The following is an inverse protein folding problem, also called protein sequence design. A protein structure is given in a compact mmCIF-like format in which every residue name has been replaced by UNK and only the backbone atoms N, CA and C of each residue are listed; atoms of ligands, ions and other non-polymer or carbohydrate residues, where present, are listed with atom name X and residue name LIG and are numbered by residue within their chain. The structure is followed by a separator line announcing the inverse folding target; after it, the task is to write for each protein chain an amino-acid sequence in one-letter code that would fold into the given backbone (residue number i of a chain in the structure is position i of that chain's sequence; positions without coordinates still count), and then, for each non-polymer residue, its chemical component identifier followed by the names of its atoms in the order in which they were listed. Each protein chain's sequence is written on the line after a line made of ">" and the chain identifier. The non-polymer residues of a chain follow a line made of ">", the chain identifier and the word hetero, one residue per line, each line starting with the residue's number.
data_IF_972051225235
#
_entry.id   IF_972051225235
#
_cell.length_a   1.000
_cell.length_b   1.000
_cell.length_c   1.000
_cell.angle_alpha   90.00
_cell.angle_beta   90.00
_cell.angle_gamma   90.00
#
_symmetry.space_group_name_H-M   'P 1'
#
loop_
_entity.id
_entity.type
_entity.pdbx_description
1 polymer ?
#
# COMPACT_ATOMS: atom_id res chain seq x y z
N UNK A 1 71.16 23.58 -17.75
CA UNK A 1 71.76 22.00 -17.44
C UNK A 1 70.83 21.88 -16.25
N UNK A 2 70.00 21.34 -15.77
CA UNK A 2 69.82 19.85 -16.14
C UNK A 2 68.49 19.67 -16.21
N UNK A 3 68.56 18.13 -17.21
CA UNK A 3 66.72 17.70 -17.63
C UNK A 3 66.87 16.48 -16.41
N UNK A 4 65.22 16.44 -16.87
CA UNK A 4 64.50 14.61 -16.24
C UNK A 4 64.10 14.37 -14.95
N UNK A 5 63.06 14.06 -14.31
CA UNK A 5 62.07 13.12 -14.84
C UNK A 5 60.56 12.43 -14.58
N UNK A 6 59.56 12.58 -15.14
CA UNK A 6 58.43 11.47 -14.29
C UNK A 6 58.04 11.62 -12.63
N UNK A 7 56.90 11.00 -12.12
CA UNK A 7 55.88 9.99 -12.92
C UNK A 7 54.60 11.33 -12.31
N UNK A 8 53.25 10.59 -13.14
CA UNK A 8 51.81 10.69 -12.68
C UNK A 8 51.31 9.88 -11.85
N UNK A 9 50.94 10.26 -10.96
CA UNK A 9 49.95 9.48 -9.78
C UNK A 9 48.46 10.41 -9.52
N UNK A 10 47.15 9.82 -10.81
CA UNK A 10 45.60 9.75 -9.96
C UNK A 10 45.50 11.13 -9.25
N UNK A 11 44.55 11.83 -9.85
CA UNK A 11 43.43 12.45 -9.25
C UNK A 11 42.62 11.84 -9.46
N UNK A 12 42.00 11.23 -8.36
CA UNK A 12 40.19 11.05 -8.31
C UNK A 12 40.00 9.97 -7.18
N UNK A 13 40.15 11.16 -5.73
CA UNK A 13 39.71 10.35 -4.51
C UNK A 13 38.60 11.59 -4.31
N UNK A 14 37.49 10.58 -3.58
CA UNK A 14 36.39 11.56 -2.90
C UNK A 14 34.84 12.13 -3.57
N UNK A 15 34.40 10.91 -4.09
CA UNK A 15 33.19 11.49 -4.44
C UNK A 15 32.63 9.84 -4.46
N UNK A 16 32.70 9.11 -3.48
CA UNK A 16 32.10 7.67 -3.41
C UNK A 16 31.80 7.81 -2.41
N UNK A 17 29.99 7.92 -1.93
CA UNK A 17 29.35 7.96 -0.96
C UNK A 17 28.26 8.59 -0.74
N UNK A 18 27.43 9.00 -1.85
CA UNK A 18 25.78 9.72 -1.47
C UNK A 18 25.08 8.31 -1.91
N UNK A 19 25.20 6.73 -1.80
CA UNK A 19 24.36 6.18 -1.97
C UNK A 19 23.75 5.67 -0.65
N UNK A 20 24.34 5.50 0.41
CA UNK A 20 23.75 5.41 1.74
C UNK A 20 22.23 6.20 2.22
N UNK A 21 22.42 7.28 1.67
CA UNK A 21 21.87 8.29 1.82
C UNK A 21 19.96 7.74 1.80
N UNK A 22 19.75 7.14 0.09
CA UNK A 22 18.70 6.65 0.04
C UNK A 22 17.93 5.72 0.76
N UNK A 23 18.75 4.78 1.21
CA UNK A 23 18.58 3.91 2.94
C UNK A 23 17.92 4.70 3.81
N UNK A 24 18.46 5.59 4.51
CA UNK A 24 18.14 6.30 5.25
C UNK A 24 17.07 7.45 5.28
N UNK A 25 17.17 8.22 4.17
CA UNK A 25 15.67 8.74 3.45
C UNK A 25 14.28 8.16 3.65
N UNK A 26 15.10 6.75 3.33
CA UNK A 26 13.07 6.32 3.20
C UNK A 26 12.64 5.48 4.83
N UNK A 27 13.83 6.02 6.05
CA UNK A 27 13.37 5.79 7.41
C UNK A 27 12.84 7.37 8.07
N UNK A 28 13.02 8.13 7.39
CA UNK A 28 12.77 9.62 7.67
C UNK A 28 11.50 10.06 7.41
N UNK A 29 11.07 9.41 6.06
CA UNK A 29 9.21 9.71 5.29
C UNK A 29 8.83 8.41 6.52
N UNK A 30 8.36 9.20 7.46
CA UNK A 30 6.86 8.71 8.23
C UNK A 30 6.15 7.24 7.42
N UNK A 31 6.13 6.30 7.73
CA UNK A 31 5.61 5.33 7.67
C UNK A 31 4.39 5.43 6.56
N UNK A 32 3.89 5.08 5.34
CA UNK A 32 3.17 5.05 4.31
C UNK A 32 1.83 4.82 4.81
N UNK A 33 0.47 5.49 5.14
CA UNK A 33 -0.49 5.86 5.40
C UNK A 33 -1.49 4.57 5.01
N UNK A 34 -2.76 4.34 5.90
CA UNK A 34 -3.07 2.58 5.74
C UNK A 34 -3.58 2.61 3.98
N UNK A 35 -4.22 3.73 3.05
CA UNK A 35 -4.57 3.71 2.08
C UNK A 35 -3.71 4.22 0.84
N UNK A 36 -2.46 4.36 1.08
CA UNK A 36 -1.15 4.62 0.36
C UNK A 36 -0.55 3.01 0.27
N UNK A 37 -0.31 2.38 1.49
CA UNK A 37 0.03 0.72 1.51
C UNK A 37 -1.28 -0.19 0.39
N UNK A 38 -2.52 0.06 0.68
CA UNK A 38 -4.03 -0.28 -0.42
C UNK A 38 -3.42 -0.27 -1.48
N UNK A 39 -3.40 1.40 -2.00
CA UNK A 39 -2.72 1.56 -3.33
C UNK A 39 -1.81 0.95 -4.10
N UNK A 40 -0.85 0.42 -2.92
CA UNK A 40 0.36 0.19 -3.74
C UNK A 40 0.47 -1.33 -3.87
N UNK A 41 0.09 -1.86 -2.75
CA UNK A 41 -0.38 -3.67 -2.97
C UNK A 41 -1.24 -3.62 -4.14
N UNK A 42 -2.36 -2.94 -4.45
CA UNK A 42 -3.67 -3.00 -5.62
C UNK A 42 -3.34 -2.60 -6.75
N UNK A 43 -2.27 -2.27 -7.10
CA UNK A 43 -1.74 -1.98 -8.54
C UNK A 43 -2.72 -2.02 -9.38
N UNK A 44 -3.42 -3.35 -10.05
CA UNK A 44 -4.91 -3.55 -10.50
C UNK A 44 -5.40 -2.73 -10.21
N UNK A 45 -5.80 -2.06 -9.15
CA UNK A 45 -7.32 -0.89 -8.89
C UNK A 45 -7.09 0.37 -9.93
N UNK A 46 -5.79 0.95 -10.30
CA UNK A 46 -5.09 1.79 -11.25
C UNK A 46 -5.17 1.21 -12.79
N UNK A 47 -5.53 0.54 -12.97
CA UNK A 47 -5.50 -0.42 -14.68
C UNK A 47 -6.96 -0.81 -15.14
N UNK A 48 -7.27 -1.62 -13.84
CA UNK A 48 -8.84 -2.38 -14.68
C UNK A 48 -10.10 -1.15 -14.34
N UNK A 49 -11.38 -1.46 -15.22
CA UNK A 49 -12.15 -0.86 -15.25
C UNK A 49 -13.57 -1.26 -14.17
N UNK A 50 -12.76 -1.88 -13.14
CA UNK A 50 -13.89 -2.15 -12.08
C UNK A 50 -14.65 -0.91 -11.50
N UNK A 51 -15.86 -0.56 -11.17
CA UNK A 51 -16.51 0.28 -10.09
C UNK A 51 -15.74 -0.19 -9.12
N UNK A 52 -14.21 1.11 -8.29
CA UNK A 52 -13.91 0.59 -7.14
C UNK A 52 -14.34 1.81 -6.42
N UNK A 53 -14.82 1.36 -5.16
CA UNK A 53 -15.07 2.68 -3.90
C UNK A 53 -14.37 2.09 -3.19
N UNK A 54 -13.25 3.47 -3.03
CA UNK A 54 -12.42 3.21 -1.44
C UNK A 54 -12.60 4.09 -0.42
N UNK A 55 -12.64 3.46 0.80
CA UNK A 55 -13.34 4.19 1.94
C UNK A 55 -12.24 3.88 3.09
N UNK A 56 -11.24 4.69 3.70
CA UNK A 56 -10.73 4.72 4.45
C UNK A 56 -11.90 5.46 6.20
N UNK A 57 -11.36 4.81 7.27
CA UNK A 57 -11.56 4.78 8.43
C UNK A 57 -10.59 4.72 9.24
N UNK A 58 -10.72 5.86 10.19
CA UNK A 58 -9.63 6.22 11.51
C UNK A 58 -10.83 6.24 12.14
N UNK A 59 -10.26 5.12 13.72
CA UNK A 59 -10.97 5.14 15.48
C UNK A 59 -11.00 6.41 15.77
N UNK A 60 -10.44 7.25 15.29
CA UNK A 60 -10.47 8.72 15.98
C UNK A 60 -9.81 9.62 15.27
N UNK A 61 -9.86 10.89 15.48
CA UNK A 61 -9.54 12.30 14.42
C UNK A 61 -7.97 12.43 15.09
N UNK A 62 -7.88 12.65 16.09
CA UNK A 62 -6.60 13.21 16.57
C UNK A 62 -5.89 11.76 17.17
N UNK A 63 -4.23 11.81 16.76
CA UNK A 63 -3.46 10.45 16.78
C UNK A 63 -4.14 9.57 16.63
N UNK A 64 -4.66 8.51 15.40
CA UNK A 64 -5.47 7.44 15.45
C UNK A 64 -4.09 6.72 15.55
N UNK A 65 -5.25 5.26 16.17
CA UNK A 65 -4.02 4.51 16.57
C UNK A 65 -4.76 2.95 15.61
N UNK A 66 -5.79 2.59 15.17
CA UNK A 66 -6.37 1.81 14.56
C UNK A 66 -6.68 2.17 12.68
N UNK A 67 -6.99 1.76 12.09
CA UNK A 67 -7.65 2.19 10.62
C UNK A 67 -8.03 0.80 9.85
N UNK A 68 -8.92 0.94 9.31
CA UNK A 68 -9.67 0.38 8.38
C UNK A 68 -9.58 1.24 6.48
N UNK A 69 -9.48 0.44 5.78
CA UNK A 69 -9.38 0.42 4.39
C UNK A 69 -9.94 -0.49 3.79
N UNK A 70 -11.63 0.10 3.02
CA UNK A 70 -12.10 -0.40 2.40
C UNK A 70 -12.42 -0.51 0.92
N UNK A 71 -11.74 -1.40 0.68
CA UNK A 71 -12.15 -1.61 -1.12
C UNK A 71 -13.20 -2.57 -1.63
N UNK A 72 -14.25 -1.65 -1.72
CA UNK A 72 -15.42 -2.15 -2.64
C UNK A 72 -16.09 -2.15 -4.64
N UNK A 73 -15.74 -3.70 -5.27
CA UNK A 73 -15.23 -3.85 -6.34
C UNK A 73 -16.74 -3.78 -6.70
N UNK A 74 -17.48 -3.38 -7.94
CA UNK A 74 -18.93 -3.89 -8.51
C UNK A 74 -18.35 -3.80 -9.53
N UNK A 75 -19.77 -4.07 -10.52
CA UNK A 75 -19.61 -4.06 -11.67
C UNK A 75 -18.59 -5.34 -12.15
N UNK A 76 -18.62 -6.92 -11.74
CA UNK A 76 -18.02 -7.62 -11.91
C UNK A 76 -18.84 -8.66 -13.11
N UNK A 77 -17.73 -9.46 -13.44
CA UNK A 77 -18.42 -10.16 -14.61
C UNK A 77 -19.00 -11.42 -13.86
N UNK A 78 -19.10 -11.74 -12.75
CA UNK A 78 -18.96 -12.91 -12.23
C UNK A 78 -21.23 -12.48 -11.51
N UNK A 79 -22.13 -13.53 -12.31
CA UNK A 79 -23.45 -13.60 -12.13
C UNK A 79 -23.90 -13.87 -11.09
N UNK A 80 -23.20 -14.79 -9.82
CA UNK A 80 -23.38 -15.09 -8.57
C UNK A 80 -22.80 -13.75 -7.65
N UNK A 81 -22.11 -13.05 -7.80
CA UNK A 81 -21.26 -12.07 -6.90
C UNK A 81 -21.66 -10.45 -7.41
N UNK A 82 -22.51 -9.60 -6.93
CA UNK A 82 -22.62 -8.52 -6.58
C UNK A 82 -21.57 -7.35 -6.90
N UNK A 83 -20.93 -7.68 -5.72
CA UNK A 83 -19.60 -6.78 -5.20
C UNK A 83 -19.27 -7.62 -4.31
N UNK A 84 -17.55 -7.20 -4.12
CA UNK A 84 -16.41 -8.11 -3.67
C UNK A 84 -16.05 -6.97 -3.07
N UNK A 85 -15.81 -6.77 -1.37
CA UNK A 85 -15.07 -5.90 -0.10
C UNK A 85 -14.49 -6.35 0.27
N UNK A 86 -13.15 -5.76 0.03
CA UNK A 86 -11.76 -5.98 1.03
C UNK A 86 -11.49 -5.62 2.08
N UNK A 87 -11.36 -5.54 3.33
CA UNK A 87 -11.31 -4.82 4.39
C UNK A 87 -10.18 -5.11 4.74
N UNK A 88 -8.98 -3.91 5.00
CA UNK A 88 -7.81 -4.30 5.35
C UNK A 88 -7.61 -3.09 7.14
N UNK A 89 -7.56 -4.03 7.86
CA UNK A 89 -7.09 -3.33 9.04
C UNK A 89 -5.81 -3.26 9.58
N UNK A 90 -5.44 -1.93 10.15
CA UNK A 90 -4.32 -1.55 10.54
C UNK A 90 -4.28 -0.92 11.80
N UNK A 91 -2.96 -1.11 12.57
CA UNK A 91 -2.76 -0.63 13.91
C UNK A 91 -1.28 -0.01 13.68
N UNK A 92 -1.61 1.56 14.12
CA UNK A 92 -0.58 1.79 14.28
C UNK A 92 0.00 1.75 15.94
N UNK A 93 2.03 1.51 15.52
CA UNK A 93 2.86 1.48 16.64
C UNK A 93 3.58 2.03 16.20
N UNK A 94 4.00 2.65 17.52
CA UNK A 94 5.01 3.81 17.41
C UNK A 94 5.44 5.23 16.26
N UNK A 95 3.89 5.52 15.52
CA UNK A 95 3.87 6.11 14.20
C UNK A 95 4.11 5.38 13.20
N UNK A 96 3.98 3.99 13.00
CA UNK A 96 3.94 3.16 12.10
C UNK A 96 3.03 2.60 11.74
N UNK A 97 2.25 2.59 10.79
CA UNK A 97 1.34 2.00 10.20
C UNK A 97 1.33 0.48 9.89
N UNK A 98 1.10 -0.31 10.71
CA UNK A 98 1.06 -1.81 10.00
C UNK A 98 0.21 -2.52 9.97
N UNK A 99 -0.23 -3.25 8.39
CA UNK A 99 -1.31 -3.71 8.09
C UNK A 99 -1.98 -5.19 9.34
N UNK A 100 -2.73 -5.06 9.91
CA UNK A 100 -2.94 -6.89 10.94
C UNK A 100 -3.77 -7.62 10.10
N UNK A 101 -4.46 -7.45 9.76
CA UNK A 101 -5.65 -8.30 8.72
C UNK A 101 -5.97 -7.76 7.35
N UNK A 102 -6.41 -8.96 6.44
CA UNK A 102 -7.44 -8.79 5.41
C UNK A 102 -8.13 -9.66 5.37
N UNK A 103 -9.61 -9.21 5.46
CA UNK A 103 -10.50 -9.81 5.19
C UNK A 103 -11.30 -9.48 3.99
N UNK A 104 -11.69 -10.58 3.01
CA UNK A 104 -12.68 -10.67 1.58
C UNK A 104 -14.19 -10.73 2.00
N UNK A 105 -15.01 -9.96 1.63
CA UNK A 105 -16.27 -10.55 2.11
C UNK A 105 -17.15 -9.98 0.44
N UNK A 106 -18.58 -11.03 0.27
CA UNK A 106 -19.07 -10.95 -1.02
C UNK A 106 -20.47 -10.34 -0.58
N UNK A 107 -21.22 -9.60 -1.31
CA UNK A 107 -22.88 -9.55 -1.60
C UNK A 107 -23.26 -10.56 -2.66
N UNK A 108 -23.74 -11.19 -2.40
CA UNK A 108 -24.52 -12.14 -3.25
C UNK A 108 -25.74 -11.31 -4.07
N UNK A 109 -25.65 -11.81 -5.72
CA UNK A 109 -26.67 -11.39 -6.50
C UNK A 109 -28.16 -12.25 -6.04
N UNK A 110 -27.86 -13.39 -5.97
CA UNK A 110 -29.22 -14.27 -5.56
C UNK A 110 -28.95 -15.10 -3.63
N UNK A 111 -29.68 -15.51 -3.31
CA UNK A 111 -29.97 -16.54 -2.32
C UNK A 111 -30.56 -15.73 -0.80
N UNK A 112 -30.10 -16.53 -0.20
CA UNK A 112 -30.87 -15.40 1.34
C UNK A 112 -30.35 -13.83 1.90
N UNK A 113 -29.32 -13.65 1.55
CA UNK A 113 -28.03 -13.14 1.90
C UNK A 113 -27.56 -11.84 0.87
N UNK A 114 -28.71 -10.93 -0.32
CA UNK A 114 -28.38 -10.78 -1.36
C UNK A 114 -28.14 -8.94 -1.21
N UNK A 115 -28.53 -8.60 0.35
CA UNK A 115 -28.37 -6.70 0.49
C UNK A 115 -26.96 -6.63 1.38
N UNK A 116 -26.52 -7.86 1.90
CA UNK A 116 -25.38 -7.57 3.19
C UNK A 116 -23.90 -8.45 2.78
N UNK A 117 -23.32 -7.89 2.73
CA UNK A 117 -21.73 -8.77 2.76
C UNK A 117 -22.00 -9.55 3.40
N UNK A 118 -21.13 -10.97 3.13
CA UNK A 118 -20.68 -11.82 3.84
C UNK A 118 -19.58 -12.59 3.83
N UNK A 119 -19.04 -13.24 4.51
CA UNK A 119 -17.46 -13.95 4.54
C UNK A 119 -17.82 -15.40 3.58
N UNK A 120 -19.08 -15.55 3.78
CA UNK A 120 -19.07 -17.08 2.90
C UNK A 120 -19.53 -16.62 1.50
N UNK A 121 -19.23 -17.46 0.36
CA UNK A 121 -19.04 -17.78 -0.63
C UNK A 121 -20.39 -17.54 -1.04
N UNK A 122 -20.71 -16.80 -2.31
CA UNK A 122 -22.17 -17.00 -2.79
C UNK A 122 -22.29 -18.60 -3.82
N UNK A 123 -23.59 -18.60 -3.08
CA UNK A 123 -23.68 -20.08 -3.52
C UNK A 123 -24.96 -19.99 -4.78
#
# INVERSE_FOLDING_TARGET
>A
MLRLLSLSALSIGLLVGCSTTQNLMNKVGGSETPLAQVLNERSDLRKNLSTVEIRQYFNQVESPTAAEVKVTETGLMDDSVRSIRSVYRFKNVAGDWKRIDVQKEYQCTRGKNTKNFQTKLCS
#
